data_IF_459598154216
#
_entry.id   IF_459598154216
#
_cell.length_a   1.000
_cell.length_b   1.000
_cell.length_c   1.000
_cell.angle_alpha   90.00
_cell.angle_beta   90.00
_cell.angle_gamma   90.00
#
_symmetry.space_group_name_H-M   'P 1'
#
loop_
_entity.id
_entity.type
_entity.pdbx_description
1 polymer ?
#
# COMPACT_ATOMS: atom_id res chain seq x y z
N UNK A 1 -7.43 -15.61 13.75
CA UNK A 1 -5.98 -15.90 14.17
C UNK A 1 -4.69 -15.83 13.37
N UNK A 2 -4.77 -16.28 12.40
CA UNK A 2 -3.20 -15.93 10.91
C UNK A 2 -3.10 -14.71 10.94
N UNK A 3 -3.83 -13.75 10.63
CA UNK A 3 -2.95 -12.30 10.99
C UNK A 3 -2.70 -12.13 12.26
N UNK A 4 -2.55 -12.63 13.46
CA UNK A 4 -2.02 -12.56 14.62
C UNK A 4 -0.64 -12.78 14.57
N UNK A 5 -0.52 -14.67 13.93
CA UNK A 5 0.62 -15.23 13.49
C UNK A 5 1.36 -14.74 12.54
N UNK A 6 0.79 -13.72 12.08
CA UNK A 6 1.95 -12.99 10.72
C UNK A 6 2.19 -11.79 11.89
N UNK A 7 1.59 -11.18 12.55
CA UNK A 7 1.96 -9.56 13.37
C UNK A 7 3.06 -10.43 14.43
N UNK A 8 2.88 -11.38 14.95
CA UNK A 8 3.76 -11.58 16.35
C UNK A 8 4.71 -12.77 15.94
N UNK A 9 5.04 -13.66 15.32
CA UNK A 9 5.75 -14.61 14.86
C UNK A 9 6.58 -14.72 13.97
N UNK A 10 5.62 -14.67 12.49
CA UNK A 10 5.93 -14.89 10.74
C UNK A 10 6.81 -13.37 10.68
N UNK A 11 6.54 -12.58 11.02
CA UNK A 11 6.45 -11.07 10.45
C UNK A 11 8.13 -10.51 10.75
N UNK A 12 8.20 -10.71 12.31
CA UNK A 12 9.53 -10.52 13.00
C UNK A 12 10.75 -12.01 12.53
N UNK A 13 10.44 -12.89 12.44
CA UNK A 13 10.92 -14.05 11.53
C UNK A 13 12.12 -13.45 10.60
N UNK A 14 10.77 -13.83 9.65
CA UNK A 14 11.19 -13.59 7.90
C UNK A 14 11.70 -12.08 7.77
N UNK A 15 11.84 -11.53 8.78
CA UNK A 15 12.32 -9.96 8.57
C UNK A 15 13.92 -9.33 8.82
N UNK A 16 14.24 -10.74 10.14
CA UNK A 16 15.40 -10.91 10.11
C UNK A 16 16.69 -10.59 9.36
N UNK A 17 16.61 -11.05 8.30
CA UNK A 17 17.69 -11.20 7.04
C UNK A 17 18.09 -9.48 6.62
N UNK A 18 16.77 -8.61 6.62
CA UNK A 18 16.82 -7.13 6.51
C UNK A 18 18.26 -6.46 7.05
N UNK A 19 18.36 -7.21 8.35
CA UNK A 19 19.25 -6.41 9.41
C UNK A 19 20.80 -6.41 8.61
N UNK A 20 20.82 -7.05 7.78
CA UNK A 20 22.20 -7.33 6.71
C UNK A 20 21.85 -5.94 5.92
N UNK A 21 21.21 -5.14 5.29
CA UNK A 21 20.95 -3.91 4.52
C UNK A 21 21.81 -2.80 5.29
N UNK A 22 22.76 -2.11 4.97
CA UNK A 22 23.63 -1.27 5.17
C UNK A 22 23.83 -0.28 4.69
N UNK A 23 23.55 1.22 5.00
CA UNK A 23 23.81 2.38 4.43
C UNK A 23 25.09 2.61 3.96
N UNK A 24 25.25 3.51 3.46
CA UNK A 24 26.99 4.09 3.06
C UNK A 24 27.59 4.68 4.06
N UNK A 25 26.95 4.73 5.12
CA UNK A 25 27.50 5.14 6.66
C UNK A 25 28.14 3.97 7.47
N UNK A 26 27.32 2.77 6.54
CA UNK A 26 27.54 1.68 7.64
C UNK A 26 25.97 1.61 8.56
N UNK A 27 25.41 2.20 8.55
CA UNK A 27 24.14 3.12 9.35
C UNK A 27 22.75 1.63 9.25
N UNK A 28 22.22 1.65 9.62
CA UNK A 28 20.99 0.78 9.45
C UNK A 28 19.39 1.55 8.59
N UNK A 29 19.94 3.07 8.34
CA UNK A 29 18.72 3.93 7.47
C UNK A 29 19.09 3.60 6.25
N UNK A 30 18.33 2.73 5.88
CA UNK A 30 18.19 2.15 4.34
C UNK A 30 17.16 1.76 3.52
N UNK A 31 16.57 1.91 2.48
CA UNK A 31 15.89 0.99 1.48
C UNK A 31 16.44 -0.13 0.60
N UNK A 32 15.56 -0.36 0.20
CA UNK A 32 15.98 -1.93 -0.38
C UNK A 32 16.64 -1.82 -1.71
N UNK A 33 16.79 -0.55 -2.38
CA UNK A 33 17.57 0.52 -3.47
C UNK A 33 18.45 1.45 -2.74
N UNK A 34 18.15 1.90 -2.02
CA UNK A 34 19.09 3.07 -1.21
C UNK A 34 19.58 2.58 -0.28
N UNK A 35 20.89 1.94 -0.25
CA UNK A 35 21.87 1.42 0.85
C UNK A 35 23.21 0.55 -0.35
N UNK A 36 24.15 0.46 0.51
CA UNK A 36 25.43 0.06 0.44
C UNK A 36 25.33 -0.96 -0.78
N UNK A 37 24.54 -1.84 -0.90
CA UNK A 37 24.62 -3.30 -1.43
C UNK A 37 23.04 -3.39 -2.25
N UNK A 38 22.29 -2.50 -3.16
CA UNK A 38 21.29 -2.16 -4.12
C UNK A 38 20.73 -3.86 -4.51
N UNK A 39 21.75 -4.62 -4.92
CA UNK A 39 21.50 -6.16 -5.46
C UNK A 39 20.89 -6.58 -4.66
N UNK A 40 21.78 -7.10 -2.97
CA UNK A 40 21.34 -7.50 -1.78
C UNK A 40 20.11 -7.23 -1.18
N UNK A 41 19.52 -5.65 -1.04
CA UNK A 41 18.21 -5.45 -1.63
C UNK A 41 17.08 -5.80 -2.10
N UNK A 42 17.10 -5.90 -3.37
CA UNK A 42 15.99 -6.19 -4.53
C UNK A 42 16.09 -8.42 -4.25
N UNK A 43 17.25 -9.01 -3.72
CA UNK A 43 17.08 -9.81 -3.31
C UNK A 43 16.30 -10.15 -2.28
N UNK A 44 16.38 -9.57 -1.03
CA UNK A 44 16.10 -10.07 0.19
C UNK A 44 14.35 -9.15 0.19
N UNK A 45 14.50 -8.22 -0.82
CA UNK A 45 13.32 -7.73 -1.21
C UNK A 45 12.24 -8.69 -2.00
N UNK A 46 12.29 -9.43 -2.79
CA UNK A 46 11.73 -10.36 -3.87
C UNK A 46 11.84 -11.05 -2.56
N UNK A 47 12.58 -11.87 -1.53
CA UNK A 47 12.05 -12.92 -0.87
C UNK A 47 10.79 -12.51 0.31
N UNK A 48 11.01 -11.42 0.98
CA UNK A 48 10.34 -10.94 1.25
C UNK A 48 8.80 -10.81 0.68
N UNK A 49 8.64 -10.05 -0.17
CA UNK A 49 7.45 -10.52 -1.51
C UNK A 49 6.86 -11.68 -1.64
N UNK A 50 7.67 -12.58 -1.94
CA UNK A 50 7.54 -13.99 -2.49
C UNK A 50 6.70 -14.48 -0.71
N UNK A 51 7.46 -14.29 0.58
CA UNK A 51 6.88 -14.88 1.89
C UNK A 51 5.56 -14.49 1.80
N UNK A 52 5.43 -13.45 1.75
CA UNK A 52 3.85 -12.52 1.84
C UNK A 52 2.82 -12.61 0.73
N UNK A 53 3.39 -13.18 -0.25
CA UNK A 53 2.53 -13.88 -1.42
C UNK A 53 1.63 -14.97 -0.67
N UNK A 54 2.91 -16.11 -0.70
CA UNK A 54 2.78 -17.57 0.18
C UNK A 54 1.89 -17.68 1.25
N UNK A 55 2.34 -16.56 2.12
CA UNK A 55 1.47 -16.71 3.69
C UNK A 55 0.07 -15.89 3.50
N UNK A 56 -0.43 -14.99 2.41
CA UNK A 56 -1.10 -14.17 2.01
C UNK A 56 -2.11 -15.29 1.46
N UNK A 57 -1.74 -15.70 0.75
CA UNK A 57 -2.58 -17.04 -0.42
C UNK A 57 -2.65 -17.81 0.48
N UNK A 58 -2.03 -18.60 1.36
CA UNK A 58 -2.33 -19.44 1.98
C UNK A 58 -3.45 -19.63 3.37
N UNK A 59 -3.07 -18.21 3.83
CA UNK A 59 -4.61 -17.80 4.40
C UNK A 59 -5.72 -17.28 4.20
N UNK A 60 -5.69 -16.66 2.82
CA UNK A 60 -7.02 -16.96 2.16
C UNK A 60 -7.55 -17.72 1.49
N UNK A 61 -6.89 -18.88 1.23
CA UNK A 61 -7.24 -20.65 1.00
C UNK A 61 -8.06 -20.95 2.38
N UNK A 62 -7.28 -20.69 3.65
CA UNK A 62 -8.08 -21.54 4.41
C UNK A 62 -9.21 -20.39 5.45
N UNK A 63 -9.17 -19.35 5.35
CA UNK A 63 -10.24 -18.39 5.74
C UNK A 63 -11.06 -17.53 4.67
N UNK A 64 -10.21 -16.52 4.36
CA UNK A 64 -11.40 -15.60 3.12
C UNK A 64 -9.99 -14.65 2.70
N UNK A 65 -10.21 -14.00 1.62
CA UNK A 65 -9.40 -12.96 0.78
C UNK A 65 -9.12 -12.24 1.78
N UNK A 66 -9.75 -11.15 2.67
CA UNK A 66 -9.72 -10.56 3.52
C UNK A 66 -8.67 -10.52 4.49
N UNK A 67 -8.63 -11.65 4.90
CA UNK A 67 -7.57 -12.41 6.28
C UNK A 67 -5.95 -12.53 5.25
N UNK A 68 -6.11 -13.22 3.61
CA UNK A 68 -5.04 -13.08 3.12
C UNK A 68 -4.47 -12.08 2.69
N UNK A 69 -5.50 -10.92 2.40
CA UNK A 69 -4.70 -9.84 2.66
C UNK A 69 -3.65 -8.96 3.42
N UNK A 70 -5.11 -9.00 4.65
CA UNK A 70 -4.31 -8.49 5.97
C UNK A 70 -2.85 -9.10 6.50
N UNK A 71 -3.19 -10.47 6.28
CA UNK A 71 -1.60 -11.36 6.84
C UNK A 71 -0.90 -11.18 5.79
N UNK A 72 -0.50 -10.68 4.91
CA UNK A 72 0.61 -10.33 3.70
C UNK A 72 1.26 -8.83 4.12
N UNK A 73 -0.18 -8.48 4.46
CA UNK A 73 0.06 -7.05 4.76
C UNK A 73 0.87 -6.74 6.34
N UNK A 74 0.84 -7.10 7.53
CA UNK A 74 1.59 -7.60 8.46
C UNK A 74 2.69 -7.97 8.35
N UNK A 75 3.02 -8.91 7.67
CA UNK A 75 4.04 -9.06 7.04
C UNK A 75 5.52 -8.19 6.29
N UNK A 76 4.84 -7.48 5.12
CA UNK A 76 5.06 -6.12 5.03
C UNK A 76 5.70 -5.26 6.11
N UNK A 77 4.95 -5.04 6.73
CA UNK A 77 4.64 -3.75 7.75
C UNK A 77 6.02 -4.11 9.01
N UNK A 78 6.29 -5.07 9.47
CA UNK A 78 7.47 -5.83 9.78
C UNK A 78 8.64 -5.44 8.58
N UNK A 79 8.27 -5.65 7.99
CA UNK A 79 9.60 -5.58 7.31
C UNK A 79 9.85 -4.08 6.65
N UNK A 80 9.03 -2.88 6.59
CA UNK A 80 8.48 -1.51 6.59
C UNK A 80 9.20 -1.12 8.17
N UNK A 81 9.43 -1.55 8.78
CA UNK A 81 9.69 -1.51 10.81
C UNK A 81 11.23 -1.53 10.47
N UNK A 82 11.63 -2.38 9.56
CA UNK A 82 13.02 -2.69 9.59
C UNK A 82 14.04 -1.96 8.71
N UNK A 83 13.28 -1.00 7.65
CA UNK A 83 13.90 -0.11 6.57
C UNK A 83 14.40 1.40 7.64
N UNK A 84 15.12 2.04 7.30
CA UNK A 84 15.53 3.75 7.88
C UNK A 84 14.01 4.51 7.53
N UNK A 85 14.69 5.77 8.53
CA UNK A 85 13.73 7.14 8.58
C UNK A 85 13.82 7.53 6.74
N UNK A 86 13.06 8.29 6.41
CA UNK A 86 13.19 8.53 4.98
C UNK A 86 14.28 10.13 4.69
N UNK A 87 13.79 10.48 6.08
CA UNK A 87 14.77 11.84 6.53
C UNK A 87 15.93 11.68 6.67
N UNK A 88 16.64 10.47 7.59
CA UNK A 88 17.89 10.40 7.64
C UNK A 88 18.54 10.12 5.92
N UNK A 89 17.85 9.04 5.15
CA UNK A 89 18.14 8.86 4.09
C UNK A 89 18.26 9.80 3.07
N UNK A 90 17.64 10.68 3.23
CA UNK A 90 17.77 12.11 2.59
C UNK A 90 18.67 12.53 2.78
N UNK A 91 19.10 12.98 4.04
CA UNK A 91 20.35 13.38 4.66
C UNK A 91 21.32 12.89 4.09
N UNK A 92 21.40 11.75 4.06
CA UNK A 92 23.02 11.03 3.95
C UNK A 92 22.78 10.49 2.39
N UNK A 93 21.94 10.85 1.43
CA UNK A 93 22.59 10.79 0.23
C UNK A 93 21.36 12.03 -0.57
N UNK A 94 21.08 13.35 -0.39
CA UNK A 94 20.59 13.85 -1.08
C UNK A 94 20.88 14.27 -2.59
N UNK A 95 19.77 14.10 -3.76
CA UNK A 95 20.09 14.61 -5.08
C UNK A 95 18.95 14.17 -5.55
N UNK A 96 19.01 13.94 -7.34
CA UNK A 96 18.04 13.40 -7.91
C UNK A 96 18.10 11.76 -7.74
N UNK A 97 19.28 11.21 -8.23
CA UNK A 97 19.77 9.60 -7.88
C UNK A 97 18.84 8.91 -7.05
N UNK A 98 18.56 9.44 -5.40
CA UNK A 98 17.90 8.71 -4.30
C UNK A 98 16.56 8.74 -4.84
N UNK A 99 15.86 10.01 -5.15
CA UNK A 99 14.75 9.92 -5.64
C UNK A 99 14.74 9.22 -6.30
N UNK A 100 15.01 8.78 -8.05
CA UNK A 100 15.11 7.99 -9.30
C UNK A 100 14.86 6.49 -8.32
N UNK A 101 15.90 6.38 -7.56
CA UNK A 101 16.13 5.00 -6.90
C UNK A 101 14.66 4.54 -6.04
N UNK A 102 14.26 5.74 -5.12
CA UNK A 102 13.17 5.20 -4.81
C UNK A 102 11.50 5.60 -5.90
N UNK A 103 11.70 6.26 -6.50
CA UNK A 103 10.39 5.75 -7.56
C UNK A 103 10.39 4.44 -8.21
N UNK A 104 11.91 3.81 -8.54
CA UNK A 104 11.49 2.40 -8.60
C UNK A 104 11.42 1.60 -8.13
N UNK A 105 11.99 1.79 -6.77
CA UNK A 105 11.81 1.01 -5.70
C UNK A 105 10.08 1.00 -5.21
N UNK A 106 9.51 1.95 -5.08
CA UNK A 106 7.87 2.28 -5.19
C UNK A 106 7.44 1.51 -6.31
N UNK A 107 8.04 1.31 -7.54
CA UNK A 107 7.28 0.70 -8.71
C UNK A 107 7.32 -0.59 -8.78
N UNK A 108 8.13 -1.50 -8.21
CA UNK A 108 8.75 -2.63 -8.33
C UNK A 108 7.65 -3.17 -6.72
N UNK A 109 7.76 -2.55 -5.81
CA UNK A 109 6.85 -2.86 -4.47
C UNK A 109 5.04 -2.62 -4.62
N UNK A 110 4.75 -1.53 -5.48
CA UNK A 110 3.60 -1.47 -5.31
C UNK A 110 3.23 -2.16 -6.31
N UNK A 111 3.63 -2.77 -7.85
CA UNK A 111 3.02 -3.53 -8.63
C UNK A 111 3.61 -4.98 -7.89
N UNK A 112 4.35 -4.89 -7.23
CA UNK A 112 4.54 -6.35 -6.55
C UNK A 112 3.39 -6.67 -5.29
N UNK A 113 3.11 -6.03 -4.63
CA UNK A 113 1.99 -5.88 -3.50
C UNK A 113 0.85 -5.58 -4.21
N UNK A 114 0.53 -5.26 -5.49
CA UNK A 114 -0.97 -5.42 -6.19
C UNK A 114 -1.11 -6.68 -6.89
N UNK A 115 -0.07 -7.69 -7.40
CA UNK A 115 0.21 -8.83 -8.08
C UNK A 115 0.17 -9.50 -7.26
N UNK A 116 0.17 -9.64 -5.60
CA UNK A 116 0.12 -10.16 -4.43
C UNK A 116 -1.49 -10.36 -4.18
N UNK A 117 -2.33 -9.11 -4.23
CA UNK A 117 -3.39 -8.72 -4.08
C UNK A 117 -3.88 -9.72 -5.01
N UNK A 118 -4.06 -9.51 -6.03
CA UNK A 118 -4.61 -10.45 -7.29
C UNK A 118 -4.24 -11.68 -7.22
N UNK A 119 -3.56 -12.04 -6.63
CA UNK A 119 -3.34 -13.55 -6.56
C UNK A 119 -4.15 -14.28 -5.15
N UNK A 120 -4.20 -13.33 -4.30
CA UNK A 120 -5.14 -14.17 -3.05
C UNK A 120 -6.29 -13.83 -3.40
N UNK A 121 -6.87 -12.60 -4.13
CA UNK A 121 -8.28 -12.44 -4.07
C UNK A 121 -8.49 -13.37 -4.97
N UNK A 122 -8.03 -13.50 -6.22
CA UNK A 122 -8.50 -14.42 -6.91
C UNK A 122 -8.32 -15.72 -6.71
N UNK A 123 -7.80 -16.22 -5.63
CA UNK A 123 -7.95 -18.05 -4.84
C UNK A 123 -9.29 -17.80 -4.41
N UNK A 124 -9.83 -17.48 -3.84
CA UNK A 124 -11.21 -17.44 -3.68
C UNK A 124 -12.17 -17.75 -3.94
N UNK A 125 -12.26 -17.65 -5.17
CA UNK A 125 -13.44 -17.87 -6.08
C UNK A 125 -14.10 -19.32 -6.42
N UNK A 126 -13.23 -20.10 -5.33
CA UNK A 126 -14.21 -21.55 -5.30
C UNK A 126 -14.99 -22.26 -4.52
N UNK A 127 -15.05 -21.25 -3.58
CA UNK A 127 -15.62 -21.52 -1.84
C UNK A 127 -16.50 -20.82 -1.11
N UNK A 128 -17.25 -20.17 -2.13
CA UNK A 128 -18.69 -18.79 -1.86
C UNK A 128 -19.51 -18.91 -2.16
N UNK A 129 -20.17 -19.93 -1.89
CA UNK A 129 -21.94 -20.36 -1.96
C UNK A 129 -22.71 -19.06 -0.91
N UNK A 130 -21.59 -17.85 0.21
CA UNK A 130 -22.38 -16.96 0.65
C UNK A 130 -22.54 -16.10 0.09
N UNK A 131 -23.85 -15.86 -0.28
CA UNK A 131 -24.26 -14.35 -1.00
C UNK A 131 -24.47 -13.07 -0.16
N UNK A 132 -23.86 -13.23 1.14
CA UNK A 132 -23.44 -11.93 1.95
C UNK A 132 -21.99 -11.69 1.92
N UNK A 133 -21.32 -12.36 1.32
CA UNK A 133 -19.72 -12.04 1.57
C UNK A 133 -19.50 -10.62 0.47
N UNK A 134 -19.66 -9.63 1.18
CA UNK A 134 -19.55 -8.37 0.61
C UNK A 134 -18.45 -7.71 -0.08
N UNK A 135 -17.93 -8.33 -0.27
CA UNK A 135 -16.91 -8.04 -1.28
C UNK A 135 -16.60 -8.43 -2.50
N UNK A 136 -17.31 -7.65 -3.61
CA UNK A 136 -17.40 -7.94 -4.88
C UNK A 136 -15.74 -8.90 -5.40
N UNK A 137 -16.11 -10.15 -5.80
CA UNK A 137 -14.91 -11.57 -6.13
C UNK A 137 -14.11 -10.19 -7.34
N UNK A 138 -12.66 -10.70 -7.58
CA UNK A 138 -12.02 -9.78 -8.74
C UNK A 138 -12.37 -10.50 -9.55
N UNK A 139 -13.12 -10.31 -11.07
CA UNK A 139 -12.93 -10.96 -12.16
C UNK A 139 -11.24 -11.17 -12.70
N UNK A 140 -10.78 -11.75 -13.01
CA UNK A 140 -10.01 -11.54 -14.28
C UNK A 140 -9.88 -10.31 -15.14
N UNK A 141 -10.93 -10.24 -15.48
CA UNK A 141 -11.96 -9.37 -16.58
C UNK A 141 -11.83 -7.70 -15.63
N UNK A 142 -11.23 -7.60 -14.60
CA UNK A 142 -11.16 -6.24 -13.57
C UNK A 142 -9.91 -5.52 -14.07
N UNK A 143 -8.50 -6.42 -14.78
CA UNK A 143 -7.93 -5.97 -14.98
C UNK A 143 -7.83 -4.91 -16.47
N UNK A 144 -8.67 -5.50 -17.50
CA UNK A 144 -9.53 -4.94 -18.59
C UNK A 144 -10.50 -3.68 -18.12
N UNK A 145 -11.16 -3.95 -17.03
CA UNK A 145 -11.99 -2.57 -16.14
C UNK A 145 -11.35 -1.76 -15.90
N UNK A 146 -9.71 -1.76 -15.64
CA UNK A 146 -9.39 -0.77 -15.19
C UNK A 146 -8.95 0.15 -16.41
N UNK A 147 -9.35 0.05 -17.67
CA UNK A 147 -8.72 0.90 -18.35
C UNK A 147 -10.13 1.49 -19.14
N UNK A 148 -10.93 1.71 -17.94
CA UNK A 148 -12.20 2.16 -18.26
C UNK A 148 -12.70 3.63 -17.80
N UNK A 149 -12.18 4.75 -18.39
CA UNK A 149 -12.09 6.25 -17.88
C UNK A 149 -12.80 6.23 -16.65
N UNK A 150 -14.10 5.59 -16.38
CA UNK A 150 -14.75 6.02 -14.75
C UNK A 150 -13.94 5.23 -13.66
N UNK A 151 -13.47 4.24 -13.99
CA UNK A 151 -12.41 3.50 -13.10
C UNK A 151 -11.39 4.51 -13.14
N UNK A 152 -10.68 4.80 -14.11
CA UNK A 152 -9.13 5.48 -14.06
C UNK A 152 -9.38 6.57 -13.11
N UNK A 153 -10.71 7.43 -13.62
CA UNK A 153 -11.31 8.52 -12.86
C UNK A 153 -11.01 7.77 -11.07
N UNK A 154 -11.50 7.11 -10.70
CA UNK A 154 -12.28 6.85 -9.24
C UNK A 154 -10.74 6.56 -8.49
N UNK A 155 -9.73 5.76 -9.44
CA UNK A 155 -8.54 5.00 -8.95
C UNK A 155 -7.21 6.61 -8.67
N UNK A 156 -7.94 7.99 -9.56
CA UNK A 156 -7.57 9.10 -9.21
C UNK A 156 -7.47 9.79 -8.24
N UNK A 157 -9.20 9.43 -8.25
CA UNK A 157 -9.31 10.10 -6.54
C UNK A 157 -9.19 9.58 -5.57
N UNK A 158 -8.83 7.94 -5.52
CA UNK A 158 -8.33 7.50 -4.67
C UNK A 158 -6.77 7.65 -3.96
N UNK A 159 -6.28 7.56 -5.07
CA UNK A 159 -4.65 8.09 -4.96
C UNK A 159 -4.02 9.74 -4.71
N UNK A 160 -5.12 10.50 -5.22
CA UNK A 160 -4.78 11.89 -4.51
C UNK A 160 -5.64 12.12 -2.60
N UNK A 161 -6.63 11.27 -2.71
CA UNK A 161 -6.86 11.09 -1.09
C UNK A 161 -6.13 10.52 -0.48
N UNK A 162 -5.16 9.62 -1.06
CA UNK A 162 -4.51 8.35 -0.37
C UNK A 162 -2.58 9.20 -0.25
N UNK A 163 -2.47 10.02 -1.04
CA UNK A 163 -1.42 11.10 -0.44
C UNK A 163 -1.95 12.58 0.04
N UNK A 164 -2.77 13.19 0.11
CA UNK A 164 -3.52 13.82 1.25
C UNK A 164 -3.28 13.03 2.57
N UNK A 165 -3.97 12.17 2.64
CA UNK A 165 -4.16 11.65 4.50
C UNK A 165 -2.57 11.16 4.46
N UNK A 166 -1.39 10.73 3.82
CA UNK A 166 -0.16 10.84 3.81
C UNK A 166 0.13 12.50 4.50
N UNK A 167 -0.14 13.20 3.61
CA UNK A 167 0.22 14.63 4.06
C UNK A 167 0.27 15.23 5.47
N UNK A 168 -1.00 14.49 5.92
CA UNK A 168 -1.78 15.27 6.91
C UNK A 168 -1.56 14.06 7.99
N UNK A 169 -0.82 12.77 8.12
CA UNK A 169 -0.29 12.06 8.89
C UNK A 169 0.85 12.02 8.96
N UNK A 170 1.81 11.94 7.61
CA UNK A 170 3.07 11.59 7.99
C UNK A 170 3.54 12.98 8.28
N UNK A 171 3.40 14.06 9.15
CA UNK A 171 4.04 15.35 9.50
C UNK A 171 5.38 15.09 10.62
N UNK A 172 5.95 13.94 11.64
CA UNK A 172 7.21 13.25 11.74
C UNK A 172 7.71 12.33 10.85
N UNK A 173 8.41 12.15 11.31
CA UNK A 173 9.95 11.27 10.07
C UNK A 173 9.78 9.91 11.12
N UNK A 174 8.88 9.92 12.13
CA UNK A 174 9.01 8.67 13.12
C UNK A 174 8.49 7.53 12.44
N UNK A 175 8.99 6.52 12.36
CA UNK A 175 9.07 5.02 11.61
C UNK A 175 7.30 4.62 11.33
N UNK A 176 6.77 4.80 12.80
CA UNK A 176 5.40 4.23 13.19
C UNK A 176 4.29 5.25 12.63
N UNK A 177 4.48 6.36 12.60
CA UNK A 177 3.87 7.78 12.06
C UNK A 177 3.67 6.93 10.72
N UNK A 178 4.66 6.97 9.81
CA UNK A 178 4.63 6.73 8.31
C UNK A 178 4.18 5.50 7.88
N UNK A 179 4.63 4.47 8.90
CA UNK A 179 3.17 3.11 8.92
C UNK A 179 2.06 3.35 8.77
N UNK A 180 1.45 4.19 9.97
CA UNK A 180 0.17 4.63 10.06
C UNK A 180 -0.71 5.40 9.20
N UNK A 181 0.33 6.35 9.06
CA UNK A 181 -0.30 6.69 7.62
C UNK A 181 -0.26 6.44 6.14
N UNK A 182 0.45 5.29 6.18
CA UNK A 182 0.13 5.01 4.89
C UNK A 182 -1.00 3.43 4.77
N UNK A 183 -1.17 3.21 6.22
CA UNK A 183 -2.62 2.42 6.29
C UNK A 183 -4.18 3.44 6.45
N UNK A 184 -3.64 4.23 6.61
CA UNK A 184 -5.17 5.66 6.91
C UNK A 184 -4.96 5.92 5.44
N UNK A 185 -4.18 5.85 4.59
CA UNK A 185 -4.41 6.82 3.25
C UNK A 185 -4.83 5.49 2.36
N UNK A 186 -4.44 4.35 2.89
CA UNK A 186 -4.58 3.27 1.95
C UNK A 186 -6.54 2.77 2.34
N UNK A 187 -6.89 3.12 3.72
CA UNK A 187 -8.15 2.98 3.92
C UNK A 187 -9.00 4.30 3.69
N UNK A 188 -8.40 5.17 3.08
CA UNK A 188 -9.37 6.40 2.70
C UNK A 188 -9.38 6.00 0.73
N UNK A 189 -8.28 5.70 0.06
CA UNK A 189 -8.14 4.98 -0.64
C UNK A 189 -9.27 4.31 -1.11
N UNK A 190 -9.52 3.27 -0.59
CA UNK A 190 -10.34 1.57 -0.59
C UNK A 190 -11.57 2.43 -0.85
N UNK A 191 -11.75 3.08 0.43
CA UNK A 191 -13.29 3.65 0.38
C UNK A 191 -13.57 5.09 -0.42
N UNK A 192 -12.52 6.09 -1.23
CA UNK A 192 -13.07 6.76 -2.26
C UNK A 192 -13.21 6.18 -3.50
N UNK A 193 -12.42 5.20 -3.94
CA UNK A 193 -12.46 4.39 -5.07
C UNK A 193 -13.69 4.14 -5.26
N UNK A 194 -14.14 3.22 -4.38
CA UNK A 194 -15.35 2.51 -4.91
C UNK A 194 -16.46 3.40 -4.84
N UNK A 195 -16.64 4.50 -3.96
CA UNK A 195 -17.26 5.52 -3.87
C UNK A 195 -18.22 6.18 -5.13
N UNK A 196 -16.71 6.67 -5.30
CA UNK A 196 -17.00 7.60 -7.20
C UNK A 196 -17.19 6.14 -8.13
N UNK A 197 -16.67 5.39 -7.99
CA UNK A 197 -16.96 4.64 -8.87
C UNK A 197 -18.45 3.94 -9.03
N UNK A 198 -18.70 3.83 -8.09
CA UNK A 198 -20.16 3.41 -7.66
C UNK A 198 -20.84 4.59 -8.31
N UNK A 199 -20.48 5.87 -8.08
CA UNK A 199 -21.72 6.93 -8.10
C UNK A 199 -21.57 7.25 -9.85
N UNK A 200 -20.06 6.86 -10.54
CA UNK A 200 -20.10 7.09 -11.87
C UNK A 200 -20.94 5.85 -12.95
N UNK A 201 -20.60 4.52 -12.72
CA UNK A 201 -21.04 3.70 -13.00
C UNK A 201 -22.17 2.80 -13.41
N UNK A 202 -22.71 3.14 -12.39
CA UNK A 202 -23.97 2.52 -12.23
C UNK A 202 -23.35 0.76 -12.07
N UNK A 203 -22.08 0.55 -11.71
CA UNK A 203 -21.73 -1.11 -12.24
C UNK A 203 -20.78 -1.05 -10.98
N UNK A 204 -20.57 -2.57 -10.67
CA UNK A 204 -19.92 -2.91 -9.51
C UNK A 204 -18.22 -2.83 -9.74
N UNK A 205 -17.49 -1.64 -8.97
CA UNK A 205 -16.43 -1.04 -8.65
C UNK A 205 -15.50 -2.29 -8.60
N UNK A 206 -14.54 -2.62 -9.69
CA UNK A 206 -13.59 -3.58 -10.36
C UNK A 206 -12.71 -3.69 -8.83
N UNK A 207 -12.73 -4.64 -7.95
CA UNK A 207 -11.79 -4.78 -6.88
C UNK A 207 -10.80 -4.76 -6.51
N UNK A 208 -9.33 -4.55 -7.72
CA UNK A 208 -8.21 -4.43 -7.98
C UNK A 208 -8.07 -2.64 -7.74
N UNK A 209 -9.57 -1.87 -8.57
CA UNK A 209 -9.04 -0.35 -8.56
C UNK A 209 -8.55 0.39 -7.11
N UNK A 210 -8.98 -0.24 -6.20
CA UNK A 210 -8.47 0.83 -5.32
C UNK A 210 -7.05 0.21 -4.12
N UNK A 211 -6.61 -1.06 -4.32
CA UNK A 211 -5.33 -1.14 -4.43
C UNK A 211 -4.49 -0.47 -5.63
N UNK A 212 -4.99 -0.28 -6.82
CA UNK A 212 -4.23 0.12 -7.45
C UNK A 212 -3.87 1.94 -8.02
N UNK A 213 -5.25 2.53 -6.74
CA UNK A 213 -5.04 3.66 -6.55
C UNK A 213 -3.52 3.89 -5.38
N UNK A 214 -3.70 2.72 -4.45
CA UNK A 214 -2.83 2.80 -3.30
C UNK A 214 -1.38 2.72 -3.73
N UNK A 215 -1.40 1.85 -5.09
CA UNK A 215 -0.05 1.72 -5.57
C UNK A 215 0.26 3.00 -6.53
N UNK A 216 -0.35 3.41 -6.93
CA UNK A 216 -0.32 4.98 -8.11
C UNK A 216 0.13 5.84 -7.16
N UNK A 217 -0.61 5.95 -5.88
CA UNK A 217 0.28 7.11 -4.40
C UNK A 217 1.41 6.59 -4.27
N UNK A 218 1.65 5.47 -3.55
CA UNK A 218 3.03 5.08 -3.14
C UNK A 218 4.34 5.23 -4.43
N UNK A 219 3.73 5.19 -5.97
CA UNK A 219 4.93 5.62 -7.23
C UNK A 219 5.37 6.86 -7.23
N UNK A 220 3.79 7.49 -7.20
CA UNK A 220 3.67 9.62 -7.12
C UNK A 220 4.25 10.03 -5.98
N UNK A 221 4.30 9.24 -4.83
CA UNK A 221 5.17 9.94 -3.70
C UNK A 221 6.55 10.38 -3.72
N UNK A 222 7.54 9.77 -4.16
CA UNK A 222 8.76 9.92 -4.42
C UNK A 222 8.99 10.74 -5.29
N UNK A 223 8.10 11.16 -6.64
CA UNK A 223 8.20 11.88 -7.79
C UNK A 223 8.02 13.25 -7.22
N UNK A 224 6.81 13.31 -6.04
CA UNK A 224 6.84 15.11 -5.91
C UNK A 224 7.94 15.81 -4.82
N UNK A 225 9.21 14.71 -4.64
CA UNK A 225 10.40 15.17 -4.15
C UNK A 225 10.71 15.87 -4.79
N UNK A 226 10.66 15.82 -6.51
CA UNK A 226 11.17 16.60 -7.64
C UNK A 226 10.91 18.15 -7.39
N UNK A 227 9.63 18.39 -7.63
CA UNK A 227 8.85 19.37 -7.42
C UNK A 227 8.83 20.06 -6.21
N UNK A 228 8.82 19.39 -5.15
CA UNK A 228 8.51 19.70 -3.82
C UNK A 228 9.50 18.95 -2.61
N UNK A 229 10.40 19.68 -2.40
CA UNK A 229 10.85 21.04 -1.94
C UNK A 229 11.97 20.51 -3.53
N UNK A 230 11.87 20.22 -4.35
CA UNK A 230 13.09 20.15 -5.09
C UNK A 230 14.29 18.82 -5.43
N UNK A 231 15.02 18.73 -6.38
CA UNK A 231 15.80 17.47 -5.75
C UNK A 231 16.87 18.02 -4.91
N UNK A 232 17.46 19.54 -5.43
CA UNK A 232 18.66 20.01 -4.97
C UNK A 232 18.43 20.78 -3.45
N UNK A 233 16.78 20.46 -2.65
CA UNK A 233 16.89 20.94 -1.96
C UNK A 233 16.22 20.02 -0.62
N UNK A 234 16.32 19.16 -1.11
CA UNK A 234 16.40 17.54 -0.24
C UNK A 234 16.48 17.83 1.03
N UNK A 235 17.84 17.68 1.44
CA UNK A 235 18.90 17.57 2.28
C UNK A 235 18.28 18.86 3.18
N UNK A 236 18.43 19.98 3.01
CA UNK A 236 17.83 21.24 3.81
C UNK A 236 16.60 20.81 4.16
N UNK A 237 15.20 20.02 3.21
CA UNK A 237 14.07 19.67 3.51
C UNK A 237 14.05 18.92 5.00
N UNK A 238 14.74 17.63 4.74
CA UNK A 238 15.39 17.07 5.68
C UNK A 238 15.69 16.89 7.18
N UNK A 239 16.80 18.40 6.96
CA UNK A 239 17.27 18.84 8.07
C UNK A 239 16.66 19.57 8.71
N UNK A 240 15.38 20.59 8.18
CA UNK A 240 14.35 21.05 8.56
C UNK A 240 13.08 20.57 9.03
N UNK A 241 13.03 19.61 8.68
CA UNK A 241 11.97 18.72 9.15
C UNK A 241 10.63 19.47 8.01
N UNK A 242 11.10 19.72 7.26
CA UNK A 242 9.88 20.25 6.02
C UNK A 242 9.48 19.42 4.82
N UNK A 243 9.56 18.10 5.12
CA UNK A 243 9.42 17.49 4.06
C UNK A 243 7.98 17.05 3.94
N UNK A 244 7.48 17.13 2.89
CA UNK A 244 5.78 16.53 2.54
C UNK A 244 5.95 15.26 2.99
N UNK A 245 4.54 14.94 4.04
CA UNK A 245 4.32 13.69 4.63
C UNK A 245 3.96 12.33 3.27
N UNK A 246 3.97 12.73 2.06
CA UNK A 246 4.33 11.34 1.20
C UNK A 246 5.85 10.95 0.61
N UNK A 247 6.46 11.88 1.15
CA UNK A 247 8.20 11.95 1.01
C UNK A 247 8.39 10.82 2.24
N UNK A 248 7.85 11.07 3.75
CA UNK A 248 7.89 10.46 4.61
C UNK A 248 7.71 9.24 4.65
N UNK A 249 6.73 8.72 4.09
CA UNK A 249 6.09 7.44 4.13
C UNK A 249 7.13 6.62 2.84
N UNK A 250 7.63 5.34 3.13
CA UNK A 250 8.54 4.54 2.63
C UNK A 250 7.39 3.93 1.51
N UNK A 251 8.29 3.05 0.26
CA UNK A 251 7.87 2.21 -0.34
C UNK A 251 7.26 0.66 -0.29
N UNK A 252 8.05 0.49 0.88
CA UNK A 252 7.90 -0.69 2.12
C UNK A 252 6.36 -0.34 2.69
N UNK A 253 6.02 0.68 3.15
CA UNK A 253 5.18 1.36 4.13
C UNK A 253 3.56 1.34 2.89
N UNK A 254 3.63 2.01 1.85
CA UNK A 254 2.78 2.18 1.10
C UNK A 254 2.43 0.45 0.48
N UNK A 255 3.25 -0.43 0.17
CA UNK A 255 3.04 -2.20 -0.20
C UNK A 255 2.41 -2.56 1.15
N UNK A 256 2.61 -2.17 2.82
CA UNK A 256 1.67 -2.93 3.87
C UNK A 256 0.40 -2.10 3.92
N UNK A 257 0.61 -1.18 3.82
CA UNK A 257 -0.83 -0.21 4.11
C UNK A 257 -1.82 -0.50 2.68
N UNK A 258 -1.12 -0.64 1.61
CA UNK A 258 -2.19 -1.07 0.70
C UNK A 258 -2.81 -2.47 0.87
N UNK A 259 -2.10 -3.16 1.56
CA UNK A 259 -2.44 -5.07 1.79
C UNK A 259 -3.19 -4.43 3.16
N UNK A 260 -3.26 -3.67 4.05
CA UNK A 260 -4.07 -3.83 5.67
C UNK A 260 -5.34 -2.53 5.44
N UNK A 261 -5.05 -1.61 5.02
CA UNK A 261 -6.02 -0.28 4.63
C UNK A 261 -6.70 -0.96 3.75
N UNK A 262 -6.71 -0.90 2.42
CA UNK A 262 -7.68 -0.86 1.21
C UNK A 262 -8.76 -2.03 1.14
N UNK A 263 -8.49 -3.16 2.22
CA UNK A 263 -10.44 -4.03 2.85
C UNK A 263 -10.89 -3.50 3.30
N UNK A 264 -10.03 -2.46 4.71
CA UNK A 264 -11.35 -1.78 5.50
C UNK A 264 -11.90 -0.57 5.03
N UNK A 265 -11.31 0.01 3.99
CA UNK A 265 -12.09 1.24 3.51
C UNK A 265 -13.05 0.78 2.97
N UNK A 266 -12.46 -0.44 1.83
CA UNK A 266 -13.87 -1.02 0.59
C UNK A 266 -14.80 -1.86 1.85
N UNK A 267 -14.44 -2.14 2.77
CA UNK A 267 -15.74 -2.79 3.91
C UNK A 267 -16.58 -1.81 4.64
N UNK A 268 -15.76 -0.31 4.64
CA UNK A 268 -16.91 0.92 4.62
C UNK A 268 -17.19 1.27 3.76
N UNK A 269 -16.72 1.85 2.48
CA UNK A 269 -17.48 2.20 1.73
C UNK A 269 -18.82 1.16 1.10
N UNK A 270 -18.56 -0.21 1.78
CA UNK A 270 -19.59 -1.26 1.57
C UNK A 270 -21.26 -1.07 1.95
N UNK A 271 -20.95 -0.71 3.30
CA UNK A 271 -21.50 -1.12 4.33
C UNK A 271 -22.56 0.52 3.90
N UNK A 272 -21.71 1.61 3.46
CA UNK A 272 -22.31 3.16 3.43
C UNK A 272 -23.17 2.91 2.39
N UNK A 273 -23.06 2.16 1.04
CA UNK A 273 -23.81 1.93 0.30
C UNK A 273 -24.62 1.56 0.24
N UNK A 274 -25.02 0.11 1.00
CA UNK A 274 -26.19 -1.10 1.52
C UNK A 274 -27.32 0.13 2.41
N UNK A 275 -26.69 0.78 3.12
CA UNK A 275 -27.56 1.63 3.71
C UNK A 275 -28.27 2.68 3.53
N UNK A 276 -27.53 3.22 2.09
CA UNK A 276 -28.48 4.34 1.36
C UNK A 276 -29.47 3.90 0.53
N UNK A 277 -29.09 1.97 -0.48
CA UNK A 277 -30.35 1.77 -0.70
C UNK A 277 -31.41 1.15 0.18
N UNK A 278 -31.17 0.80 1.38
CA UNK A 278 -32.03 0.42 2.49
C UNK A 278 -32.80 2.22 2.83
N UNK A 279 -32.33 2.69 2.70
CA UNK A 279 -33.44 4.08 2.91
C UNK A 279 -34.12 4.63 2.01
N UNK A 280 -33.56 4.42 0.81
CA UNK A 280 -34.33 4.64 -0.32
C UNK A 280 -35.68 3.96 -0.72
N UNK A 281 -35.14 2.39 -0.47
CA UNK A 281 -36.40 1.51 -0.55
C UNK A 281 -37.60 2.00 0.74
N UNK A 282 -37.11 2.33 1.80
CA UNK A 282 -37.84 2.62 3.13
C UNK A 282 -39.09 3.91 2.32
N UNK A 283 -38.54 4.64 1.61
CA UNK A 283 -39.17 5.90 1.31
C UNK A 283 -39.97 5.56 0.05
N UNK A 284 -39.90 4.44 -0.57
CA UNK A 284 -41.45 4.12 -1.53
C UNK A 284 -42.79 3.38 -1.15
N UNK A 285 -42.11 2.81 -0.02
CA UNK A 285 -43.46 2.32 0.61
C UNK A 285 -44.63 3.31 1.43
#
# INVERSE_FOLDING_TARGET
MLPVLALFIVGPVITLPLAALRGVDAGHDVSLLVGANPLLGILLGGTLLLAAAVYGWLSARLIDARTGTLSAGFLLAWAAWRTGSMEWLFRLQPGSGTLIRLSVESTILGVGALVICLLIVGSGRGRHENPHADLPGPHLGSLKQLANPQVLAGVGVGALAALVIAHLVAFNPLRGQALVAAVLASIAAGALTRLVIGAAANREAPSASPYAAVALAGIVGPVIGFITPGAARLDDAALHGTLLGPLLVQPLDWAAGMLIGTPIGLAWAGAAVHKAHDVESASSR
#
